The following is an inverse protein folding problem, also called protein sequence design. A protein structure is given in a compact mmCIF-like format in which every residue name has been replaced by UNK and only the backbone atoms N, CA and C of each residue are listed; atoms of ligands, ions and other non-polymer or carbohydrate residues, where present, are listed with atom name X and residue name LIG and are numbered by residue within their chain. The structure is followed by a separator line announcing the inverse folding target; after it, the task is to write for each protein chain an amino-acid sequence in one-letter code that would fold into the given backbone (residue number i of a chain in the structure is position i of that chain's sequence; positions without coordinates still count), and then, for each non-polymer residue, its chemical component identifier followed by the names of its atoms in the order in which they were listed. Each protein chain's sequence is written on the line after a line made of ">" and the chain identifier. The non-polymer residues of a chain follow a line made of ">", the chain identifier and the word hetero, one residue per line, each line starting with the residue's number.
data_IF_845877947677
#
_entry.id   IF_845877947677
#
_cell.length_a   1.000
_cell.length_b   1.000
_cell.length_c   1.000
_cell.angle_alpha   90.00
_cell.angle_beta   90.00
_cell.angle_gamma   90.00
#
_symmetry.space_group_name_H-M   'P 1'
#
loop_
_entity.id
_entity.type
_entity.pdbx_description
1 polymer ?
#
# COMPACT_ATOMS: atom_id res chain seq x y z
N UNK A 1 18.00 -0.70 -3.69
CA UNK A 1 18.89 0.29 -4.23
C UNK A 1 18.06 1.26 -3.58
N UNK A 2 19.13 2.75 -3.13
CA UNK A 2 18.59 3.72 -1.85
C UNK A 2 17.10 4.05 -2.26
N UNK A 3 16.47 4.41 -3.28
CA UNK A 3 15.49 4.97 -3.79
C UNK A 3 14.59 3.80 -3.48
N UNK A 4 14.32 3.17 -4.14
CA UNK A 4 13.44 1.60 -3.24
C UNK A 4 13.38 1.42 -1.94
N UNK A 5 14.60 2.27 -1.02
CA UNK A 5 14.14 2.00 -0.07
C UNK A 5 13.23 3.35 0.73
N UNK A 6 14.04 4.12 -0.21
CA UNK A 6 13.17 5.78 0.39
C UNK A 6 11.84 5.51 0.11
N UNK A 7 11.22 5.04 -0.98
CA UNK A 7 9.99 4.80 -1.35
C UNK A 7 9.15 4.03 -0.27
N UNK A 8 9.57 2.72 0.18
CA UNK A 8 9.19 2.01 0.93
C UNK A 8 9.40 2.59 2.35
N UNK A 9 10.13 3.52 3.13
CA UNK A 9 10.32 4.19 4.36
C UNK A 9 9.05 5.30 4.02
N UNK A 10 8.64 6.18 2.79
CA UNK A 10 7.84 7.24 2.69
C UNK A 10 6.28 6.35 2.84
N UNK A 11 5.99 5.23 2.26
CA UNK A 11 4.92 4.11 2.42
C UNK A 11 4.55 3.77 3.74
N UNK A 12 5.34 3.33 4.59
CA UNK A 12 5.66 3.07 5.68
C UNK A 12 5.33 4.29 7.09
N UNK A 13 5.67 5.52 6.41
CA UNK A 13 5.06 6.32 7.43
C UNK A 13 3.97 6.74 6.95
N UNK A 14 3.44 6.36 6.12
CA UNK A 14 1.98 6.98 5.26
C UNK A 14 1.30 5.99 6.10
N UNK A 15 1.61 4.32 6.36
CA UNK A 15 1.00 3.75 7.34
C UNK A 15 0.26 4.24 8.59
N UNK A 16 1.44 4.39 9.24
CA UNK A 16 1.65 5.57 10.81
C UNK A 16 0.81 6.29 10.84
N UNK A 17 0.73 7.57 9.71
CA UNK A 17 -0.09 8.40 9.87
C UNK A 17 -1.53 7.97 9.14
N UNK A 18 -1.71 7.01 8.90
CA UNK A 18 -3.13 6.81 8.81
C UNK A 18 -3.81 5.62 9.58
N UNK A 19 -3.62 5.22 10.25
CA UNK A 19 -3.37 4.19 11.43
C UNK A 19 -3.80 2.78 10.97
N UNK A 20 -3.09 2.62 9.80
CA UNK A 20 -2.37 1.23 9.11
C UNK A 20 -1.88 0.40 9.20
N UNK A 21 -1.91 -0.68 9.94
CA UNK A 21 -1.14 -1.78 10.19
C UNK A 21 0.03 -1.77 9.21
N UNK A 22 1.38 -1.86 9.34
CA UNK A 22 2.42 -1.71 8.22
C UNK A 22 2.32 -2.98 7.52
N UNK A 23 2.59 -3.98 8.17
CA UNK A 23 2.77 -5.47 8.01
C UNK A 23 1.67 -6.46 6.63
N UNK A 24 0.33 -5.65 7.34
CA UNK A 24 -1.22 -6.57 7.00
C UNK A 24 -0.98 -5.58 5.69
N UNK A 25 -0.76 -4.16 5.40
CA UNK A 25 -0.70 -3.40 4.30
C UNK A 25 0.28 -4.15 3.27
N UNK A 26 1.19 -4.51 3.70
CA UNK A 26 2.45 -4.86 2.79
C UNK A 26 2.24 -6.15 2.36
N UNK A 27 1.36 -7.30 3.21
CA UNK A 27 1.19 -7.99 2.43
C UNK A 27 0.18 -8.54 1.65
N UNK A 28 -1.12 -7.61 1.91
CA UNK A 28 -1.98 -7.14 0.68
C UNK A 28 -1.30 -6.94 -0.41
N UNK A 29 -0.53 -6.17 -0.28
CA UNK A 29 0.24 -5.25 -1.49
C UNK A 29 0.21 -6.15 -2.55
N UNK A 30 1.54 -7.17 -2.03
CA UNK A 30 2.35 -8.12 -2.63
C UNK A 30 1.73 -9.19 -3.31
N UNK A 31 -0.37 -9.43 -2.79
CA UNK A 31 -1.09 -10.02 -3.58
C UNK A 31 -1.49 -9.27 -4.75
N UNK A 32 -1.89 -8.12 -4.32
CA UNK A 32 -2.82 -7.39 -5.33
C UNK A 32 -1.75 -6.73 -6.56
N UNK A 33 -0.64 -6.23 -6.30
CA UNK A 33 0.08 -5.45 -7.09
C UNK A 33 -0.15 -5.92 -8.37
N UNK A 34 -0.22 -7.55 -8.82
CA UNK A 34 0.28 -8.00 -9.75
C UNK A 34 -0.93 -8.17 -10.82
N UNK A 35 -2.11 -7.82 -10.14
CA UNK A 35 -3.75 -8.15 -10.73
C UNK A 35 -4.42 -6.37 -11.08
N UNK A 36 -3.80 -5.43 -10.09
CA UNK A 36 -4.43 -4.95 -10.18
C UNK A 36 -4.17 -3.71 -11.73
N UNK A 37 -5.39 -2.87 -11.99
CA UNK A 37 -5.43 -1.85 -13.11
C UNK A 37 -4.93 -0.63 -12.75
N UNK A 38 -3.88 -0.86 -13.25
CA UNK A 38 -3.04 1.06 -13.36
C UNK A 38 -3.95 2.04 -13.03
N UNK A 39 -4.90 2.56 -13.41
CA UNK A 39 -5.86 3.76 -12.51
C UNK A 39 -6.73 3.19 -11.35
N UNK A 40 -6.40 1.76 -11.32
CA UNK A 40 -7.05 1.38 -9.92
C UNK A 40 -5.54 1.24 -8.86
N UNK A 41 -4.87 1.42 -9.30
CA UNK A 41 -3.12 1.34 -8.10
C UNK A 41 -2.90 2.16 -6.92
N UNK A 42 -3.84 3.73 -7.18
CA UNK A 42 -4.55 4.43 -6.07
C UNK A 42 -5.07 3.77 -4.78
N UNK A 43 -5.70 2.85 -4.71
CA UNK A 43 -6.56 2.22 -3.89
C UNK A 43 -5.45 1.32 -3.33
N UNK A 44 -4.36 1.00 -3.30
CA UNK A 44 -3.69 0.33 -2.73
C UNK A 44 -2.43 1.35 -1.66
N UNK A 45 -2.79 2.42 -1.83
CA UNK A 45 -1.94 3.28 -1.29
C UNK A 45 -2.39 3.24 0.33
N UNK A 46 -1.94 3.78 1.28
CA UNK A 46 -1.77 3.54 2.95
C UNK A 46 -3.19 4.34 3.41
N UNK A 47 -3.16 5.82 2.21
CA UNK A 47 -4.49 6.09 2.76
C UNK A 47 -6.29 5.98 2.17
N UNK A 48 -5.94 4.84 1.25
CA UNK A 48 -7.32 4.67 1.08
C UNK A 48 -7.57 2.77 0.94
N UNK A 49 -6.54 2.31 1.31
CA UNK A 49 -6.34 0.83 1.45
C UNK A 49 -7.49 0.50 2.47
N UNK A 50 -7.61 1.20 3.79
CA UNK A 50 -8.86 0.63 4.68
C UNK A 50 -10.14 0.65 4.10
N UNK A 51 -10.36 1.40 2.95
CA UNK A 51 -11.70 1.39 2.14
C UNK A 51 -11.66 0.67 1.32
N UNK A 52 -10.60 -0.41 0.72
CA UNK A 52 -10.53 -0.73 -0.56
C UNK A 52 -10.16 -2.06 -0.24
N UNK A 53 -9.84 -2.51 1.11
CA UNK A 53 -9.52 -3.99 1.69
C UNK A 53 -10.64 -4.55 1.46
N UNK A 54 -10.34 -6.13 0.86
CA UNK A 54 -11.27 -6.85 0.61
C UNK A 54 -12.21 -6.92 -0.85
N UNK A 55 -11.64 -5.56 -1.47
CA UNK A 55 -12.22 -5.13 -3.42
C UNK A 55 -10.92 -5.55 -4.13
N UNK A 56 -11.68 -6.43 -5.13
CA UNK A 56 -10.64 -7.13 -5.99
C UNK A 56 -9.57 -8.14 -5.69
#
# INVERSE_FOLDING_TARGET
>A
NLVENAAMYSFMASCKRNGVDEREWLSDIFDRVQGIMHKEIFKLLPSNWAKYRGQL
#
